data_IF_550471875482
#
_entry.id   IF_550471875482
#
_cell.length_a   1.000
_cell.length_b   1.000
_cell.length_c   1.000
_cell.angle_alpha   90.00
_cell.angle_beta   90.00
_cell.angle_gamma   90.00
#
_symmetry.space_group_name_H-M   'P 1'
#
loop_
_entity.id
_entity.type
_entity.pdbx_description
1 polymer ?
#
# COMPACT_ATOMS: atom_id res chain seq x y z
N UNK A 1 6.81 9.45 -23.96
CA UNK A 1 7.26 9.90 -22.60
C UNK A 1 5.70 9.08 -21.80
N UNK A 2 5.69 7.64 -21.65
CA UNK A 2 5.04 6.94 -20.87
C UNK A 2 4.07 7.42 -19.51
N UNK A 3 3.23 7.63 -19.70
CA UNK A 3 2.15 7.98 -18.38
C UNK A 3 2.21 7.09 -17.33
N UNK A 4 3.33 7.81 -16.26
CA UNK A 4 3.55 7.01 -15.13
C UNK A 4 2.32 7.45 -14.43
N UNK A 5 1.66 6.46 -13.64
CA UNK A 5 0.52 7.19 -12.57
C UNK A 5 1.81 7.32 -11.55
N UNK A 6 0.79 7.53 -9.95
CA UNK A 6 1.22 8.20 -8.95
C UNK A 6 1.98 7.27 -8.28
N UNK A 7 1.42 5.86 -8.34
CA UNK A 7 1.65 5.08 -7.87
C UNK A 7 2.95 3.74 -8.28
N UNK A 8 3.22 4.48 -9.58
CA UNK A 8 4.47 3.31 -10.08
C UNK A 8 5.67 4.25 -9.68
N UNK A 9 5.48 5.27 -8.44
CA UNK A 9 6.88 5.44 -7.83
C UNK A 9 7.05 4.70 -6.55
N UNK A 10 6.47 3.59 -6.48
CA UNK A 10 6.74 2.16 -5.67
C UNK A 10 7.47 1.26 -6.31
N UNK A 11 8.66 0.79 -5.37
CA UNK A 11 9.28 -0.24 -5.92
C UNK A 11 9.48 -1.15 -5.08
N UNK A 12 9.49 -2.60 -5.95
CA UNK A 12 10.66 -3.22 -5.08
C UNK A 12 12.23 -2.81 -4.28
N UNK A 13 12.28 -3.43 -2.81
CA UNK A 13 13.32 -2.72 -2.33
C UNK A 13 13.49 -1.01 -1.54
N UNK A 14 12.38 -0.73 -2.01
CA UNK A 14 12.09 0.39 -1.50
C UNK A 14 12.08 0.74 0.12
N UNK A 15 12.95 1.41 0.90
CA UNK A 15 13.12 1.00 2.22
C UNK A 15 12.24 2.18 2.90
N UNK A 16 11.26 1.60 4.02
CA UNK A 16 10.04 2.17 5.02
C UNK A 16 10.99 2.65 5.61
N UNK A 17 10.63 4.19 5.97
CA UNK A 17 11.09 5.38 7.03
C UNK A 17 10.01 5.84 7.38
N UNK A 18 10.44 6.48 8.66
CA UNK A 18 9.32 7.16 9.74
C UNK A 18 10.50 7.94 10.50
N UNK A 19 9.78 9.64 10.07
CA UNK A 19 10.10 10.88 10.67
C UNK A 19 11.35 11.10 10.26
N UNK A 20 12.14 10.99 9.49
CA UNK A 20 14.03 10.93 8.86
C UNK A 20 14.60 9.68 9.06
N UNK A 21 13.88 8.77 9.33
CA UNK A 21 15.04 7.62 10.15
C UNK A 21 14.07 6.30 9.25
N UNK A 22 15.26 5.55 8.30
CA UNK A 22 14.83 4.59 7.66
C UNK A 22 14.37 3.21 9.06
N UNK A 23 13.75 2.03 8.77
CA UNK A 23 12.67 1.34 9.80
C UNK A 23 13.58 0.20 9.27
N UNK A 24 13.73 -1.30 9.79
CA UNK A 24 14.55 -2.34 9.56
C UNK A 24 13.19 -3.31 8.04
N UNK A 25 13.02 -2.55 7.18
CA UNK A 25 11.96 -2.81 6.61
C UNK A 25 11.98 -2.20 5.28
N UNK A 26 10.95 -2.98 3.82
CA UNK A 26 11.37 -2.65 2.45
C UNK A 26 10.19 -3.23 2.01
N UNK A 27 9.84 -2.47 0.34
CA UNK A 27 8.99 -3.27 0.00
C UNK A 27 9.15 -4.50 -0.83
N UNK A 28 8.80 -5.46 -0.49
CA UNK A 28 9.09 -6.67 -0.89
C UNK A 28 8.71 -7.02 -2.57
N UNK A 29 7.44 -6.48 -2.70
CA UNK A 29 6.61 -7.18 -3.71
C UNK A 29 5.39 -5.93 -3.40
N UNK A 30 5.11 -5.59 -5.81
CA UNK A 30 4.52 -4.42 -5.64
C UNK A 30 3.42 -5.43 -6.70
N UNK A 31 2.03 -5.31 -6.63
CA UNK A 31 1.61 -5.56 -7.59
C UNK A 31 0.15 -4.31 -7.95
N UNK A 32 0.27 -3.53 -9.31
CA UNK A 32 -0.10 -2.40 -9.48
C UNK A 32 -2.07 -3.29 -10.22
N UNK A 33 -2.87 -2.71 -9.41
CA UNK A 33 -4.48 -3.06 -10.16
C UNK A 33 -5.46 -1.64 -10.65
N UNK A 34 -5.60 -1.72 -11.33
CA UNK A 34 -6.95 -0.97 -11.89
C UNK A 34 -8.34 -0.97 -10.98
N UNK A 35 -8.93 0.35 -11.19
CA UNK A 35 -10.01 0.22 -10.07
C UNK A 35 -11.27 0.03 -10.94
N UNK A 36 -12.42 -0.51 -10.72
CA UNK A 36 -13.47 -0.80 -11.55
C UNK A 36 -14.75 0.27 -10.54
N UNK A 37 -15.26 1.03 -11.49
CA UNK A 37 -16.48 1.28 -11.35
C UNK A 37 -17.26 0.97 -11.94
N UNK A 38 -18.89 0.79 -11.26
CA UNK A 38 -20.15 0.52 -11.40
C UNK A 38 -20.62 1.54 -12.03
N UNK A 39 -20.88 2.05 -13.34
CA UNK A 39 -22.40 2.91 -14.30
C UNK A 39 -23.30 2.47 -14.41
N UNK A 40 -24.32 3.62 -14.90
CA UNK A 40 -25.36 3.18 -15.74
C UNK A 40 -24.76 3.55 -16.80
N UNK A 41 -25.25 2.53 -18.06
CA UNK A 41 -25.53 3.15 -19.22
C UNK A 41 -26.51 3.98 -19.46
N UNK A 42 -27.03 4.50 -20.75
CA UNK A 42 -27.78 5.68 -21.30
C UNK A 42 -29.68 4.64 -21.23
N UNK A 43 -29.65 3.24 -21.06
CA UNK A 43 -30.61 2.36 -20.60
C UNK A 43 -30.77 2.46 -19.08
N UNK A 44 -30.24 2.65 -18.40
CA UNK A 44 -30.16 2.40 -16.79
C UNK A 44 -30.01 1.13 -16.82
N UNK A 45 -29.01 0.59 -17.11
CA UNK A 45 -27.95 -0.77 -16.98
C UNK A 45 -26.98 -1.02 -16.50
N UNK A 46 -26.85 -1.96 -15.58
CA UNK A 46 -25.27 -1.31 -14.89
C UNK A 46 -24.25 -1.52 -15.82
N UNK A 47 -22.86 -1.11 -16.20
CA UNK A 47 -22.16 -1.69 -16.90
C UNK A 47 -20.65 -0.97 -15.82
N UNK A 48 -19.94 -2.15 -16.02
CA UNK A 48 -18.69 -2.25 -15.08
C UNK A 48 -17.54 -1.90 -16.02
N UNK A 49 -16.95 -0.79 -15.85
CA UNK A 49 -15.38 0.01 -16.25
C UNK A 49 -14.73 0.36 -15.58
N UNK A 50 -13.56 0.26 -16.32
CA UNK A 50 -11.93 0.66 -15.43
C UNK A 50 -12.36 2.70 -15.02
N UNK A 51 -12.05 2.84 -13.59
CA UNK A 51 -12.03 4.47 -13.63
C UNK A 51 -10.68 4.25 -14.29
N UNK A 52 -10.87 5.52 -14.67
CA UNK A 52 -9.11 5.86 -15.86
C UNK A 52 -7.91 6.89 -14.64
N UNK A 53 -8.87 7.61 -13.32
CA UNK A 53 -8.31 8.31 -12.59
C UNK A 53 -7.98 7.55 -11.14
N UNK A 54 -7.97 6.57 -10.99
CA UNK A 54 -7.41 5.61 -9.94
C UNK A 54 -7.12 4.42 -10.32
N UNK A 55 -6.07 3.93 -9.43
CA UNK A 55 -5.27 2.50 -9.36
C UNK A 55 -5.11 1.97 -7.79
N UNK A 56 -4.80 1.25 -7.56
CA UNK A 56 -4.81 0.63 -6.27
C UNK A 56 -3.19 -0.28 -6.53
N UNK A 57 -1.99 -0.27 -5.64
CA UNK A 57 -1.41 -0.47 -5.51
C UNK A 57 -1.19 -1.85 -4.16
N UNK A 58 -1.02 -3.23 -4.29
CA UNK A 58 -1.04 -3.98 -3.53
C UNK A 58 0.01 -4.23 -3.52
N UNK A 59 0.87 -3.97 -2.35
CA UNK A 59 2.17 -3.88 -1.43
C UNK A 59 2.62 -4.74 -0.70
N UNK A 60 3.57 -5.75 -0.25
CA UNK A 60 4.49 -6.29 0.85
C UNK A 60 5.26 -5.65 1.74
N UNK A 61 4.91 -5.34 2.76
CA UNK A 61 6.11 -5.01 3.44
C UNK A 61 6.88 -6.50 4.21
N UNK A 62 7.91 -6.40 4.04
CA UNK A 62 8.69 -7.30 4.94
C UNK A 62 10.01 -6.54 5.22
N UNK A 63 10.28 -6.81 6.49
CA UNK A 63 11.30 -6.71 7.85
C UNK A 63 11.58 -7.34 9.12
N UNK A 64 11.95 -6.80 9.94
CA UNK A 64 12.18 -7.15 11.40
C UNK A 64 11.05 -6.13 11.81
N UNK A 65 9.90 -6.59 12.62
CA UNK A 65 8.85 -5.87 13.16
C UNK A 65 8.98 -5.73 14.88
N UNK A 66 9.17 -4.68 15.54
CA UNK A 66 9.08 -4.89 16.89
C UNK A 66 7.93 -5.41 17.59
N UNK A 67 8.04 -6.33 18.35
CA UNK A 67 6.54 -6.55 19.28
C UNK A 67 7.06 -5.91 20.69
N UNK A 68 5.56 -5.11 20.82
CA UNK A 68 5.39 -3.91 21.79
C UNK A 68 4.28 -4.09 22.35
N UNK A 69 3.88 -4.20 23.38
CA UNK A 69 2.88 -3.91 24.46
C UNK A 69 1.73 -4.69 23.83
N UNK A 70 1.97 -6.01 23.70
CA UNK A 70 1.00 -7.34 23.00
C UNK A 70 0.94 -6.80 21.31
N UNK A 71 1.30 -5.95 20.61
CA UNK A 71 1.21 -5.36 19.17
C UNK A 71 2.16 -5.45 18.29
N UNK A 72 2.43 -5.98 17.19
CA UNK A 72 3.82 -5.80 15.80
C UNK A 72 3.87 -4.31 15.93
N UNK A 73 4.96 -3.64 15.49
CA UNK A 73 5.00 -2.38 15.04
C UNK A 73 6.12 -2.15 14.20
N UNK A 74 5.63 -1.15 12.83
CA UNK A 74 6.41 -0.79 12.07
C UNK A 74 6.19 0.62 11.99
N UNK A 75 7.46 1.20 13.24
CA UNK A 75 8.12 1.93 13.64
C UNK A 75 7.30 2.58 15.21
N UNK A 76 6.58 3.70 14.88
CA UNK A 76 5.61 4.13 16.31
C UNK A 76 3.86 3.59 15.67
N UNK A 77 3.81 2.57 14.59
CA UNK A 77 2.65 2.29 14.17
C UNK A 77 1.89 1.15 14.70
N UNK A 78 1.26 0.62 15.08
CA UNK A 78 0.76 -0.56 15.23
C UNK A 78 -0.08 -1.44 13.99
N UNK A 79 0.51 -2.95 14.05
CA UNK A 79 0.34 -3.44 13.00
C UNK A 79 -1.21 -3.73 13.21
N UNK A 80 -2.08 -4.08 12.84
CA UNK A 80 -3.00 -4.56 12.71
C UNK A 80 -4.20 -4.81 11.66
N UNK A 81 -4.86 -6.40 11.27
CA UNK A 81 -5.71 -6.14 10.01
C UNK A 81 -7.22 -5.15 10.08
N UNK A 82 -6.95 -4.78 8.62
CA UNK A 82 -7.53 -3.79 8.67
C UNK A 82 -7.78 -2.36 9.59
N UNK A 83 -6.38 -1.78 9.82
CA UNK A 83 -6.07 -0.84 10.13
C UNK A 83 -5.67 0.22 8.76
N UNK A 84 -5.28 1.44 9.11
CA UNK A 84 -4.90 2.21 8.00
C UNK A 84 -3.22 2.54 8.65
N UNK A 85 -2.05 2.45 7.80
CA UNK A 85 -1.39 3.48 8.56
C UNK A 85 -0.41 3.90 7.04
N UNK A 86 0.43 4.83 7.29
CA UNK A 86 1.52 5.22 6.30
C UNK A 86 2.47 4.30 5.66
N UNK A 87 2.81 4.45 4.90
CA UNK A 87 4.05 4.03 4.32
C UNK A 87 4.54 5.19 3.61
N UNK A 88 6.00 5.26 4.01
CA UNK A 88 6.57 6.64 3.68
C UNK A 88 8.21 5.55 3.28
N UNK A 89 8.69 6.48 1.59
CA UNK A 89 10.08 6.31 1.20
C UNK A 89 10.48 7.49 0.91
N UNK A 90 11.81 7.50 0.05
CA UNK A 90 12.24 8.69 -0.20
C UNK A 90 11.40 9.50 -1.00
N UNK A 91 10.48 8.51 -2.13
CA UNK A 91 10.01 9.26 -3.03
C UNK A 91 8.28 9.31 -2.97
N UNK A 92 7.91 8.66 -1.42
CA UNK A 92 6.59 9.04 -1.73
C UNK A 92 5.57 8.61 0.36
N UNK A 93 5.06 9.34 0.55
CA UNK A 93 4.27 9.12 1.67
C UNK A 93 2.69 9.00 1.61
N UNK A 94 2.58 7.68 1.50
CA UNK A 94 0.98 6.62 0.88
C UNK A 94 0.38 6.94 2.24
N UNK A 95 -1.10 6.49 2.51
CA UNK A 95 -1.90 5.96 3.45
C UNK A 95 -2.03 4.65 2.56
N UNK A 96 -2.33 3.37 3.31
CA UNK A 96 -2.77 2.07 2.86
C UNK A 96 -3.42 1.41 4.36
N UNK A 97 -4.70 0.39 3.84
CA UNK A 97 -4.90 -0.12 4.58
C UNK A 97 -4.26 -1.56 4.64
N UNK A 98 -3.95 -2.21 6.39
CA UNK A 98 -3.48 -3.54 6.13
C UNK A 98 -4.56 -4.60 5.64
N UNK A 99 -4.29 -5.12 4.69
CA UNK A 99 -5.40 -6.23 4.23
C UNK A 99 -5.02 -7.67 5.60
N UNK A 100 -3.75 -7.83 5.30
CA UNK A 100 -2.93 -9.29 6.01
C UNK A 100 -1.77 -9.12 6.56
N UNK A 101 -1.43 -9.86 7.84
CA UNK A 101 -0.17 -9.91 8.13
C UNK A 101 0.23 -11.34 8.71
N UNK A 102 1.41 -11.85 8.14
CA UNK A 102 1.82 -13.32 8.15
C UNK A 102 3.23 -12.73 9.14
N UNK A 103 3.57 -13.66 10.68
CA UNK A 103 4.34 -13.46 11.06
C UNK A 103 5.53 -14.91 10.71
N UNK A 104 6.46 -14.79 10.24
CA UNK A 104 7.57 -15.87 9.78
C UNK A 104 8.09 -15.84 11.11
N UNK A 105 8.80 -17.05 11.16
CA UNK A 105 10.13 -17.89 11.88
C UNK A 105 11.10 -17.82 11.59
#
# INVERSE_FOLDING_TARGET
>A
LTDAGYLDLIKEGDRIGEVKQYLDSYIKEVELAPVYSTNLNFNGEKVISIDPSMEIANIVVAGDMLYDNMSYKLGNQELRQGKIIFIESDFYRLKGQINWIKVVE
#
